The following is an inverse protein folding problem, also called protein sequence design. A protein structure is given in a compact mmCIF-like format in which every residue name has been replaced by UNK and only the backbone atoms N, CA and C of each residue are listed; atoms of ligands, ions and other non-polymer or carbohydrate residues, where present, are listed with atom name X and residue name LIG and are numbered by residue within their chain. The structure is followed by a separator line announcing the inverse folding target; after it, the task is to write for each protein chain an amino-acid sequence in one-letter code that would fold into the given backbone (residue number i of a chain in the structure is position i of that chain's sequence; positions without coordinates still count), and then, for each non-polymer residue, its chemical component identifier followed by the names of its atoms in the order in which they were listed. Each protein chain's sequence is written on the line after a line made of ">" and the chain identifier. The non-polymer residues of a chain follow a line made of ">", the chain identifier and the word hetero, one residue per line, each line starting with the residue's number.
data_IF_305626323134
#
_entry.id   IF_305626323134
#
_cell.length_a   1.000
_cell.length_b   1.000
_cell.length_c   1.000
_cell.angle_alpha   90.00
_cell.angle_beta   90.00
_cell.angle_gamma   90.00
#
_symmetry.space_group_name_H-M   'P 1'
#
loop_
_entity.id
_entity.type
_entity.pdbx_description
1 polymer ?
#
# COMPACT_ATOMS: atom_id res chain seq x y z
N UNK A 1 -1.13 -20.68 6.79
CA UNK A 1 -2.09 -19.65 6.39
C UNK A 1 -0.55 -18.95 5.50
N UNK A 2 -0.23 -19.32 4.54
CA UNK A 2 1.12 -19.16 4.09
C UNK A 2 1.17 -18.12 2.17
N UNK A 3 -0.06 -17.96 2.27
CA UNK A 3 -0.17 -17.32 0.75
C UNK A 3 -0.82 -15.92 0.64
N UNK A 4 -1.08 -15.38 1.65
CA UNK A 4 -1.69 -14.10 1.82
C UNK A 4 -0.63 -12.69 1.79
N UNK A 5 0.85 -13.52 2.20
CA UNK A 5 1.90 -12.49 2.20
C UNK A 5 2.70 -12.70 0.43
N UNK A 6 2.25 -13.31 -0.18
CA UNK A 6 3.16 -13.52 -1.35
C UNK A 6 2.79 -11.72 -2.25
N UNK A 7 1.61 -11.71 -2.44
CA UNK A 7 1.55 -9.90 -2.92
C UNK A 7 2.14 -9.07 -1.99
N UNK A 8 2.13 -9.30 -1.01
CA UNK A 8 3.25 -7.90 -0.06
C UNK A 8 4.56 -8.08 -0.07
N UNK A 9 5.14 -9.72 -0.45
CA UNK A 9 6.32 -9.66 -0.57
C UNK A 9 6.68 -9.25 -2.06
N UNK A 10 5.79 -9.75 -2.82
CA UNK A 10 6.08 -9.37 -4.45
C UNK A 10 6.26 -8.01 -4.31
N UNK A 11 5.47 -6.91 -3.91
CA UNK A 11 5.54 -5.78 -3.67
C UNK A 11 7.06 -4.68 -3.05
N UNK A 12 7.09 -5.68 -1.93
CA UNK A 12 8.45 -5.41 -1.63
C UNK A 12 9.73 -5.77 -1.78
N UNK A 13 9.56 -6.60 -2.63
CA UNK A 13 11.05 -7.10 -3.61
C UNK A 13 10.85 -6.57 -4.81
N UNK A 14 10.03 -6.25 -5.50
CA UNK A 14 9.65 -6.03 -7.09
C UNK A 14 8.98 -4.65 -6.86
N UNK A 15 9.30 -3.57 -6.20
CA UNK A 15 8.51 -2.01 -6.07
C UNK A 15 8.52 -1.30 -7.17
N UNK A 16 9.32 -1.27 -8.17
CA UNK A 16 9.72 -0.58 -9.20
C UNK A 16 8.60 -1.32 -10.43
N UNK A 17 8.55 -2.66 -10.28
CA UNK A 17 7.44 -3.10 -11.56
C UNK A 17 6.12 -2.35 -10.95
N UNK A 18 5.56 -2.53 -9.27
CA UNK A 18 4.31 -2.24 -9.09
C UNK A 18 3.84 -0.76 -9.09
N UNK A 19 5.38 0.03 -9.09
CA UNK A 19 4.90 1.78 -9.89
C UNK A 19 4.91 1.26 -11.16
N UNK A 20 5.13 0.98 -12.43
CA UNK A 20 5.07 0.70 -14.02
C UNK A 20 4.16 0.27 -13.87
N UNK A 21 3.40 -0.70 -13.49
CA UNK A 21 2.45 -1.19 -13.60
C UNK A 21 1.07 -0.44 -13.61
N UNK A 22 0.89 -0.17 -11.94
CA UNK A 22 -0.27 0.96 -11.42
C UNK A 22 0.07 2.19 -11.85
N UNK A 23 1.14 2.68 -12.48
CA UNK A 23 1.20 3.89 -12.69
C UNK A 23 2.01 4.35 -14.29
N UNK A 24 1.89 3.26 -14.79
CA UNK A 24 2.81 3.36 -16.11
C UNK A 24 3.58 4.51 -16.26
N UNK A 25 4.72 4.83 -15.29
CA UNK A 25 5.86 5.82 -15.07
C UNK A 25 7.02 4.43 -14.89
N UNK A 26 7.95 5.59 -15.15
CA UNK A 26 9.14 4.62 -14.47
C UNK A 26 9.79 5.67 -13.30
N UNK A 27 10.23 4.91 -11.84
CA UNK A 27 10.45 5.38 -10.89
C UNK A 27 11.81 5.54 -10.88
N UNK A 28 12.36 7.19 -10.85
CA UNK A 28 13.88 7.34 -10.73
C UNK A 28 14.25 6.87 -8.97
N UNK A 29 13.35 7.32 -8.40
CA UNK A 29 13.52 6.84 -6.75
C UNK A 29 12.54 5.88 -6.41
N UNK A 30 12.55 4.95 -5.41
CA UNK A 30 11.39 3.92 -4.80
C UNK A 30 12.25 3.61 -3.77
N UNK A 31 11.22 3.29 -2.56
CA UNK A 31 11.19 3.44 -1.28
C UNK A 31 10.09 2.67 -0.34
N UNK A 32 10.31 1.27 -0.10
CA UNK A 32 9.23 0.65 0.60
C UNK A 32 9.42 1.14 1.92
N UNK A 33 8.11 2.06 2.45
CA UNK A 33 8.05 2.33 3.73
C UNK A 33 7.48 1.42 4.57
N UNK A 34 8.65 1.23 5.56
CA UNK A 34 7.96 0.18 6.66
C UNK A 34 6.78 0.67 8.22
N UNK A 35 6.19 1.77 7.28
CA UNK A 35 4.99 2.28 8.51
C UNK A 35 4.31 0.99 8.52
N UNK A 36 3.85 0.90 10.22
CA UNK A 36 3.15 0.21 10.63
C UNK A 36 1.64 1.08 11.26
N UNK A 37 0.88 1.31 9.87
CA UNK A 37 -0.70 2.35 10.39
C UNK A 37 -0.75 1.32 11.36
N UNK A 38 -1.66 2.07 12.57
CA UNK A 38 -2.12 1.09 13.68
C UNK A 38 -3.64 0.44 13.11
N UNK A 39 -3.84 -0.27 12.72
CA UNK A 39 -4.87 -1.06 12.06
C UNK A 39 -6.02 -1.44 13.30
N UNK A 40 -6.35 -0.47 13.87
CA UNK A 40 -7.36 -0.28 14.96
C UNK A 40 -8.54 0.78 14.55
N UNK A 41 -9.53 0.45 13.82
CA UNK A 41 -10.40 -0.80 13.88
C UNK A 41 -10.38 -0.94 12.29
N UNK A 42 -9.32 -0.32 11.19
CA UNK A 42 -9.78 -1.05 10.25
C UNK A 42 -8.41 -1.94 9.36
N UNK A 43 -9.12 -3.72 9.61
CA UNK A 43 -8.55 -4.99 8.95
C UNK A 43 -8.28 -4.63 7.45
N UNK A 44 -6.92 -4.44 7.31
CA UNK A 44 -6.41 -5.04 5.98
C UNK A 44 -5.69 -6.03 5.44
N UNK A 45 -5.60 -7.06 5.02
CA UNK A 45 -5.05 -8.27 4.45
C UNK A 45 -3.99 -7.88 4.61
N UNK A 46 -3.07 -7.19 3.77
CA UNK A 46 -1.67 -6.34 3.74
C UNK A 46 -1.98 -5.05 3.01
N UNK A 47 -0.87 -4.06 2.94
CA UNK A 47 -0.82 -2.73 2.79
C UNK A 47 1.19 -2.70 2.51
N UNK A 48 1.04 -1.89 1.71
CA UNK A 48 2.33 -1.62 1.00
C UNK A 48 2.59 -0.42 0.52
N UNK A 49 3.04 0.11 1.25
CA UNK A 49 3.54 1.84 0.63
C UNK A 49 5.01 1.77 -0.06
N UNK A 50 5.13 2.41 -1.13
CA UNK A 50 5.91 2.79 -1.93
C UNK A 50 6.41 4.54 -2.25
N UNK A 51 7.20 4.94 -1.50
CA UNK A 51 7.48 6.30 -1.89
C UNK A 51 8.32 6.42 -3.54
N UNK A 52 7.79 7.01 -4.29
CA UNK A 52 8.13 7.93 -5.17
C UNK A 52 8.41 9.00 -5.32
N UNK A 53 9.28 9.45 -6.34
CA UNK A 53 9.58 10.76 -6.59
C UNK A 53 9.26 11.97 -5.72
N UNK A 54 7.98 12.05 -6.41
CA UNK A 54 6.78 13.25 -5.69
C UNK A 54 5.43 12.49 -5.06
N UNK A 55 5.34 11.19 -5.25
CA UNK A 55 4.17 10.93 -4.09
C UNK A 55 4.37 9.53 -3.59
N UNK A 56 3.33 8.97 -2.96
CA UNK A 56 3.47 8.13 -2.00
C UNK A 56 2.35 6.88 -2.93
N UNK A 57 2.73 5.93 -3.22
CA UNK A 57 1.99 5.09 -3.85
C UNK A 57 1.20 3.79 -3.00
N UNK A 58 -0.18 3.62 -2.51
CA UNK A 58 -0.74 2.64 -1.13
C UNK A 58 -0.90 1.26 -2.10
N UNK A 59 -0.89 0.95 -1.56
CA UNK A 59 -1.01 -0.88 -2.11
C UNK A 59 -1.62 -1.47 -1.28
N UNK A 60 -3.17 -1.57 -1.20
CA UNK A 60 -4.05 -2.60 -0.31
C UNK A 60 -4.19 -4.14 -0.66
N UNK A 61 -3.78 -5.31 -0.82
CA UNK A 61 -3.92 -6.59 -1.29
C UNK A 61 -5.30 -7.36 -0.33
N UNK A 62 -6.30 -7.66 -1.01
CA UNK A 62 -7.68 -8.34 0.05
C UNK A 62 -7.75 -9.72 -0.81
N UNK A 63 -8.19 -10.54 -0.21
CA UNK A 63 -8.88 -11.43 -0.57
C UNK A 63 -10.79 -11.40 -0.72
N UNK A 64 -11.36 -10.41 0.22
CA UNK A 64 -12.75 -10.21 0.03
C UNK A 64 -12.74 -8.80 -0.53
N UNK A 65 -13.70 -8.55 -1.55
CA UNK A 65 -13.80 -7.25 -2.34
C UNK A 65 -14.76 -6.28 -1.39
N UNK A 66 -15.31 -6.60 -0.39
CA UNK A 66 -16.16 -5.85 0.26
C UNK A 66 -15.50 -5.60 1.78
N UNK A 67 -15.40 -4.35 2.41
CA UNK A 67 -14.69 -3.48 3.60
C UNK A 67 -15.92 -3.05 4.29
N UNK A 68 -15.68 -3.05 5.80
CA UNK A 68 -16.41 -2.02 6.60
C UNK A 68 -14.81 -1.55 7.11
N UNK A 69 -15.01 -0.35 7.52
CA UNK A 69 -15.41 0.97 7.30
C UNK A 69 -15.46 0.70 5.46
N UNK A 70 -15.78 1.49 4.81
CA UNK A 70 -15.71 0.99 3.19
C UNK A 70 -14.61 1.37 2.42
N UNK A 71 -14.04 0.19 1.46
CA UNK A 71 -12.79 0.91 0.77
C UNK A 71 -12.14 2.21 0.72
N UNK A 72 -12.89 2.52 -0.15
CA UNK A 72 -12.77 4.43 -0.09
C UNK A 72 -12.47 5.14 1.00
N UNK A 73 -13.29 5.01 1.98
CA UNK A 73 -13.06 5.44 3.49
C UNK A 73 -11.71 5.59 4.29
N UNK A 74 -11.12 3.97 4.00
CA UNK A 74 -9.88 3.22 4.50
C UNK A 74 -9.01 3.95 3.45
N UNK A 75 -8.87 3.94 2.51
CA UNK A 75 -7.71 4.62 1.37
C UNK A 75 -7.61 5.81 2.07
N UNK A 76 -8.52 7.04 2.07
CA UNK A 76 -8.41 8.02 2.49
C UNK A 76 -7.79 8.41 3.56
N UNK A 77 -8.42 7.75 4.87
CA UNK A 77 -7.61 7.71 6.33
C UNK A 77 -5.85 7.20 5.89
N UNK A 78 -5.63 6.17 5.00
CA UNK A 78 -4.21 6.10 5.50
C UNK A 78 -3.45 7.08 4.28
N UNK A 79 -3.86 7.81 3.39
CA UNK A 79 -3.41 9.16 2.78
C UNK A 79 -3.54 10.24 3.76
N UNK A 80 -4.45 10.67 4.78
CA UNK A 80 -4.06 11.71 5.27
C UNK A 80 -2.72 11.46 6.64
N UNK A 81 -3.07 9.68 7.21
CA UNK A 81 -2.04 9.46 7.90
C UNK A 81 -0.56 9.90 7.54
N UNK A 82 -0.60 9.03 6.70
CA UNK A 82 0.73 9.24 5.36
C UNK A 82 1.38 10.48 5.45
N UNK A 83 0.08 11.47 4.78
CA UNK A 83 0.89 12.93 4.77
C UNK A 83 0.84 13.63 6.24
N UNK A 84 0.47 13.18 6.88
CA UNK A 84 1.29 13.88 8.34
C UNK A 84 2.30 13.63 9.04
N UNK A 85 2.42 12.22 8.45
CA UNK A 85 4.06 11.87 8.70
C UNK A 85 5.21 11.86 8.39
N UNK A 86 5.09 12.23 6.67
CA UNK A 86 5.95 12.32 5.40
C UNK A 86 5.52 13.94 4.73
#
# INVERSE_FOLDING_TARGET
>A
MSYDNACKYLAEQYPAEFVRWLLGVEPQQIEVLKTELTLEPIRADSVTFLRTDNRILHIEFQTITTSTPALNFRMLDYSVRLKRQY
#
